data_IF_798922383994
#
_entry.id   IF_798922383994
#
_cell.length_a   1.000
_cell.length_b   1.000
_cell.length_c   1.000
_cell.angle_alpha   90.00
_cell.angle_beta   90.00
_cell.angle_gamma   90.00
#
_symmetry.space_group_name_H-M   'P 1'
#
loop_
_entity.id
_entity.type
_entity.pdbx_description
1 polymer ?
#
# COMPACT_ATOMS: atom_id res chain seq x y z
N UNK A 1 -11.39 63.46 78.18
CA UNK A 1 -9.87 63.99 78.13
C UNK A 1 -8.69 63.21 78.57
N UNK A 2 -8.05 62.74 79.67
CA UNK A 2 -6.99 61.68 79.77
C UNK A 2 -7.30 60.29 79.06
N UNK A 3 -8.46 59.71 78.98
CA UNK A 3 -8.69 58.45 79.13
C UNK A 3 -8.57 58.29 77.35
N UNK A 4 -9.34 59.36 76.60
CA UNK A 4 -9.07 59.54 75.47
C UNK A 4 -8.31 59.54 74.64
N UNK A 5 -7.06 60.60 75.22
CA UNK A 5 -5.80 60.30 74.89
C UNK A 5 -5.15 59.12 74.87
N UNK A 6 -5.08 58.42 76.02
CA UNK A 6 -4.21 57.10 76.37
C UNK A 6 -5.10 55.93 75.12
N UNK A 7 -6.45 56.11 74.79
CA UNK A 7 -7.33 54.89 73.62
C UNK A 7 -6.44 55.56 72.38
N UNK A 8 -6.31 56.72 72.19
CA UNK A 8 -5.97 57.33 70.50
C UNK A 8 -4.53 56.88 70.60
N UNK A 9 -3.57 57.35 71.82
CA UNK A 9 -1.93 56.65 71.60
C UNK A 9 -2.06 54.93 71.83
N UNK A 10 -2.68 54.16 72.23
CA UNK A 10 -2.88 52.89 71.87
C UNK A 10 -3.39 52.40 70.84
N UNK A 11 -4.06 53.22 69.92
CA UNK A 11 -4.60 53.01 68.40
C UNK A 11 -3.40 53.00 67.34
N UNK A 12 -2.90 54.55 67.57
CA UNK A 12 -1.48 54.97 67.28
C UNK A 12 -0.60 54.07 67.01
N UNK A 13 -0.41 53.04 68.30
CA UNK A 13 0.53 52.25 68.87
C UNK A 13 0.29 50.72 67.88
N UNK A 14 -0.80 50.23 67.61
CA UNK A 14 -1.76 49.23 67.17
C UNK A 14 -1.59 49.68 65.61
N UNK A 15 -1.75 50.65 64.94
CA UNK A 15 -1.79 51.23 63.14
C UNK A 15 -0.16 50.89 63.41
N UNK A 16 1.51 51.45 63.92
CA UNK A 16 2.37 51.63 63.78
C UNK A 16 2.88 49.90 63.37
N UNK A 17 1.98 49.20 64.54
CA UNK A 17 2.37 47.66 64.45
C UNK A 17 2.10 47.09 63.15
N UNK A 18 0.56 47.28 62.67
CA UNK A 18 -0.05 47.08 62.05
C UNK A 18 1.14 46.98 60.49
N UNK A 19 1.14 48.49 60.27
CA UNK A 19 1.64 49.24 59.45
C UNK A 19 3.27 48.48 59.07
N UNK A 20 4.10 47.84 60.08
CA UNK A 20 5.42 47.61 59.67
C UNK A 20 5.14 45.71 59.65
N UNK A 21 4.03 44.72 60.10
CA UNK A 21 3.58 43.86 59.78
C UNK A 21 3.46 43.57 57.84
N UNK A 22 2.87 44.86 57.90
CA UNK A 22 2.17 44.61 56.28
C UNK A 22 3.80 45.27 55.33
N UNK A 23 4.75 46.38 55.75
CA UNK A 23 6.20 46.51 55.14
C UNK A 23 6.82 45.30 55.00
N UNK A 24 6.93 44.20 56.19
CA UNK A 24 7.36 43.45 55.90
C UNK A 24 6.81 42.20 55.06
N UNK A 25 5.46 42.09 55.36
CA UNK A 25 4.90 41.09 54.28
C UNK A 25 4.96 41.61 52.47
N UNK A 26 5.03 42.56 52.24
CA UNK A 26 5.36 43.49 51.19
C UNK A 26 6.57 43.04 50.57
N UNK A 27 7.83 43.07 51.32
CA UNK A 27 9.32 42.92 51.12
C UNK A 27 9.01 41.14 50.47
N UNK A 28 8.62 40.07 51.25
CA UNK A 28 8.42 39.15 50.96
C UNK A 28 7.34 38.48 49.95
N UNK A 29 6.62 39.23 49.42
CA UNK A 29 5.78 39.20 48.50
C UNK A 29 6.85 39.99 47.49
N UNK A 30 7.15 40.96 47.24
CA UNK A 30 8.35 41.39 46.10
C UNK A 30 9.62 40.02 45.60
N UNK A 31 9.91 39.63 46.70
CA UNK A 31 11.10 38.57 47.15
C UNK A 31 10.70 37.00 46.06
N UNK A 32 9.34 36.57 46.40
CA UNK A 32 8.93 36.03 45.81
C UNK A 32 8.15 36.23 43.86
N UNK A 33 7.85 37.53 43.85
CA UNK A 33 7.52 37.90 42.45
C UNK A 33 8.63 38.04 41.72
N UNK A 34 10.21 38.54 42.16
CA UNK A 34 11.32 38.31 41.51
C UNK A 34 12.19 36.47 41.21
N UNK A 35 11.53 35.87 42.37
CA UNK A 35 11.86 34.59 42.38
C UNK A 35 10.72 33.93 41.16
N UNK A 36 9.69 34.63 41.05
CA UNK A 36 8.69 34.28 39.73
C UNK A 36 9.18 34.07 38.11
N UNK A 37 9.49 35.93 38.45
CA UNK A 37 9.80 36.42 36.80
C UNK A 37 11.17 35.60 36.64
N UNK A 38 12.54 35.29 37.74
CA UNK A 38 13.39 34.01 36.87
C UNK A 38 12.84 33.03 36.62
N UNK A 39 11.66 32.55 37.25
CA UNK A 39 11.00 31.17 36.74
C UNK A 39 10.46 31.40 35.52
N UNK A 40 9.80 32.43 35.33
CA UNK A 40 9.24 32.60 33.81
C UNK A 40 10.07 32.97 32.49
N UNK A 41 11.32 33.48 32.83
CA UNK A 41 12.47 33.81 31.61
C UNK A 41 12.94 32.35 31.85
N UNK A 42 13.34 31.18 32.34
CA UNK A 42 13.96 29.88 32.24
C UNK A 42 12.59 29.64 31.70
N UNK A 43 11.23 29.23 31.94
CA UNK A 43 10.35 28.87 31.11
C UNK A 43 10.16 29.36 29.49
N UNK A 44 10.45 30.57 29.51
CA UNK A 44 10.60 31.27 28.25
C UNK A 44 11.17 30.39 27.19
N UNK A 45 12.69 30.00 27.82
CA UNK A 45 13.98 30.08 26.91
C UNK A 45 13.74 28.28 26.87
N UNK A 46 13.04 27.62 27.87
CA UNK A 46 12.59 25.98 27.84
C UNK A 46 11.61 26.00 26.93
N UNK A 47 10.27 26.52 26.35
CA UNK A 47 10.16 26.70 25.48
C UNK A 47 9.78 26.44 24.13
N UNK A 48 10.62 27.84 24.21
CA UNK A 48 11.39 28.64 22.68
C UNK A 48 12.85 26.94 22.29
N UNK A 49 13.52 26.40 22.93
CA UNK A 49 14.10 25.28 22.65
C UNK A 49 13.24 24.27 22.15
N UNK A 50 12.18 24.66 22.94
CA UNK A 50 11.41 23.15 22.45
C UNK A 50 10.74 23.69 20.86
N UNK A 51 10.51 24.53 20.62
CA UNK A 51 9.58 25.01 19.92
C UNK A 51 10.52 25.13 18.73
N UNK A 52 11.79 25.12 18.53
CA UNK A 52 13.12 25.10 17.87
C UNK A 52 12.85 23.65 17.29
N UNK A 53 13.23 22.64 18.18
CA UNK A 53 13.11 20.99 18.34
C UNK A 53 12.15 20.15 17.71
N UNK A 54 10.64 21.00 18.34
CA UNK A 54 9.69 20.50 17.21
C UNK A 54 9.78 20.68 15.97
N UNK A 55 10.28 21.81 15.61
CA UNK A 55 10.17 22.31 14.18
C UNK A 55 11.03 21.27 13.36
N UNK A 56 12.47 21.37 13.53
CA UNK A 56 13.35 20.78 13.05
C UNK A 56 12.65 19.07 13.17
N UNK A 57 12.12 18.69 14.59
CA UNK A 57 12.12 17.51 14.29
C UNK A 57 10.65 16.68 13.18
N UNK A 58 9.61 17.99 12.91
CA UNK A 58 8.56 17.65 11.58
C UNK A 58 9.40 17.71 10.91
N UNK A 59 10.60 18.39 10.41
CA UNK A 59 11.30 18.79 9.03
C UNK A 59 11.94 17.42 8.54
N UNK A 60 12.45 16.74 9.68
CA UNK A 60 12.91 15.53 9.75
C UNK A 60 12.38 14.46 9.43
N UNK A 61 11.12 13.94 9.88
CA UNK A 61 10.04 13.56 9.39
C UNK A 61 9.83 13.26 8.51
N UNK A 62 9.21 14.40 7.94
CA UNK A 62 8.73 14.56 6.40
C UNK A 62 9.78 14.18 5.54
N UNK A 63 11.24 14.47 5.84
CA UNK A 63 12.64 13.70 4.92
C UNK A 63 12.40 12.67 4.76
N UNK A 64 12.35 11.86 6.35
CA UNK A 64 12.06 10.27 6.49
C UNK A 64 11.03 9.77 5.85
N UNK A 65 9.92 10.18 5.80
CA UNK A 65 8.40 10.26 4.95
C UNK A 65 9.05 9.94 3.37
N UNK A 66 9.86 10.82 2.67
CA UNK A 66 9.69 11.29 1.52
C UNK A 66 10.67 10.10 0.86
N UNK A 67 11.83 9.81 1.87
CA UNK A 67 13.16 9.09 1.78
C UNK A 67 12.51 7.63 1.64
N UNK A 68 11.33 6.88 2.69
CA UNK A 68 11.11 5.63 2.88
C UNK A 68 10.31 5.26 1.57
N UNK A 69 9.22 6.51 1.34
CA UNK A 69 8.61 6.34 -0.02
C UNK A 69 8.88 5.65 -0.86
N UNK A 70 10.18 6.84 -1.36
CA UNK A 70 11.30 6.13 -2.99
C UNK A 70 11.91 5.04 -2.10
N UNK A 71 12.11 4.62 -1.28
CA UNK A 71 12.81 3.43 -0.88
C UNK A 71 11.70 2.15 -1.30
N UNK A 72 10.69 2.42 -1.10
CA UNK A 72 9.53 1.41 -1.16
C UNK A 72 9.26 1.26 -2.92
N UNK A 73 9.06 2.39 -3.59
CA UNK A 73 8.73 2.66 -4.79
C UNK A 73 10.14 1.40 -5.58
N UNK A 74 11.52 1.78 -5.34
CA UNK A 74 12.51 0.92 -5.54
C UNK A 74 12.28 -0.58 -5.17
N UNK A 75 12.11 -0.85 -4.13
CA UNK A 75 11.78 -1.75 -3.86
C UNK A 75 10.50 -2.84 -4.95
N UNK A 76 9.39 -2.12 -4.99
CA UNK A 76 8.51 -2.53 -5.94
C UNK A 76 9.13 -3.05 -7.45
N UNK A 77 9.97 -2.16 -7.85
CA UNK A 77 10.43 -1.88 -9.24
C UNK A 77 11.40 -2.82 -9.38
N UNK A 78 12.20 -3.42 -8.07
CA UNK A 78 13.02 -4.41 -8.33
C UNK A 78 12.73 -5.83 -8.44
N UNK A 79 11.24 -6.03 -6.83
CA UNK A 79 10.37 -7.33 -7.08
C UNK A 79 10.25 -7.72 -8.86
N UNK A 80 9.49 -6.39 -9.17
CA UNK A 80 8.90 -6.68 -10.54
C UNK A 80 9.84 -6.63 -11.40
N UNK A 81 11.15 -6.38 -11.48
CA UNK A 81 11.97 -6.66 -12.31
C UNK A 81 12.47 -8.25 -12.30
N UNK A 82 12.54 -8.84 -11.02
CA UNK A 82 12.94 -10.02 -10.53
C UNK A 82 11.81 -11.10 -10.61
N UNK A 83 10.46 -10.48 -11.27
CA UNK A 83 9.76 -11.32 -11.39
C UNK A 83 9.14 -11.31 -12.84
N UNK A 84 9.88 -10.51 -13.98
CA UNK A 84 9.20 -10.46 -15.14
C UNK A 84 9.29 -11.72 -15.96
N UNK A 85 10.41 -12.16 -15.82
CA UNK A 85 10.56 -13.64 -16.79
C UNK A 85 9.99 -14.92 -15.89
N UNK A 86 9.36 -14.98 -14.68
CA UNK A 86 8.61 -15.77 -14.17
C UNK A 86 6.78 -15.66 -15.02
N UNK A 87 6.91 -17.59 -14.96
CA UNK A 87 5.46 -17.95 -14.88
C UNK A 87 4.85 -19.27 -14.01
N UNK A 88 3.81 -18.53 -13.14
CA UNK A 88 2.96 -19.47 -12.68
C UNK A 88 2.16 -20.60 -13.48
N UNK A 89 2.50 -21.41 -13.01
CA UNK A 89 1.71 -22.82 -13.56
C UNK A 89 0.49 -23.15 -12.43
N UNK A 90 -0.51 -23.00 -12.77
CA UNK A 90 -1.54 -23.79 -11.64
C UNK A 90 -2.45 -24.81 -11.98
N UNK A 91 -2.89 -25.65 -11.37
CA UNK A 91 -2.99 -26.82 -11.70
C UNK A 91 -2.97 -28.29 -11.77
N UNK A 92 -1.27 -28.12 -11.71
CA UNK A 92 -0.43 -29.22 -12.37
C UNK A 92 -0.68 -30.27 -10.77
N UNK A 93 -0.86 -31.26 -11.46
CA UNK A 93 -0.57 -32.67 -10.02
C UNK A 93 -0.08 -32.95 -9.23
N UNK A 94 0.28 -33.38 -7.75
CA UNK A 94 1.33 -33.11 -6.82
C UNK A 94 2.35 -34.74 -7.10
N UNK A 95 4.10 -34.34 -7.20
CA UNK A 95 4.89 -35.74 -7.35
C UNK A 95 4.82 -35.94 -8.97
N UNK A 96 4.49 -35.10 -9.99
CA UNK A 96 4.58 -35.73 -11.45
C UNK A 96 6.12 -35.38 -12.12
N UNK A 97 6.85 -34.45 -11.27
CA UNK A 97 7.93 -33.39 -11.75
C UNK A 97 9.12 -34.94 -11.56
N UNK A 98 8.11 -35.43 -10.61
CA UNK A 98 9.35 -36.51 -9.23
C UNK A 98 10.34 -36.06 -8.75
N UNK A 99 10.62 -34.94 -8.57
CA UNK A 99 11.87 -33.87 -8.12
C UNK A 99 12.31 -33.06 -9.37
N UNK A 100 11.91 -32.95 -10.23
CA UNK A 100 12.72 -32.70 -11.51
C UNK A 100 12.28 -31.68 -12.20
N UNK A 101 11.27 -30.69 -11.49
CA UNK A 101 10.36 -29.91 -12.25
C UNK A 101 10.90 -28.89 -13.77
N UNK A 102 12.49 -28.93 -13.30
CA UNK A 102 13.22 -28.12 -14.90
C UNK A 102 12.46 -29.37 -16.00
N UNK A 103 13.09 -30.61 -16.10
CA UNK A 103 13.51 -31.46 -16.99
C UNK A 103 11.87 -31.82 -17.56
N UNK A 104 10.92 -32.05 -16.49
CA UNK A 104 9.88 -32.45 -16.71
C UNK A 104 8.85 -30.97 -17.17
N UNK A 105 9.22 -29.94 -17.42
CA UNK A 105 8.58 -28.51 -17.92
C UNK A 105 9.00 -28.68 -19.64
N UNK A 106 10.32 -28.68 -19.42
CA UNK A 106 11.52 -28.58 -21.02
C UNK A 106 10.90 -29.81 -21.53
N UNK A 107 10.08 -30.98 -21.26
CA UNK A 107 9.62 -31.70 -22.04
C UNK A 107 8.38 -31.37 -22.33
N UNK A 108 7.76 -31.33 -21.11
CA UNK A 108 5.71 -31.11 -21.62
C UNK A 108 5.49 -29.74 -22.02
N UNK A 109 5.98 -28.36 -22.01
CA UNK A 109 5.44 -27.43 -22.21
C UNK A 109 5.37 -27.48 -23.87
N UNK A 110 6.66 -27.72 -24.46
CA UNK A 110 6.30 -27.71 -26.05
C UNK A 110 5.14 -28.53 -26.65
N UNK A 111 4.71 -29.67 -26.12
CA UNK A 111 3.71 -30.51 -26.89
C UNK A 111 2.61 -30.04 -26.28
N UNK A 112 2.46 -29.52 -24.77
CA UNK A 112 0.98 -29.14 -23.88
C UNK A 112 0.54 -27.58 -25.02
N UNK A 113 1.50 -26.42 -25.19
CA UNK A 113 1.51 -25.38 -26.04
C UNK A 113 1.61 -25.22 -27.61
N UNK A 114 1.34 -26.28 -28.17
CA UNK A 114 2.28 -26.61 -29.44
C UNK A 114 3.05 -25.67 -30.08
N UNK A 115 4.15 -25.40 -29.38
CA UNK A 115 5.61 -24.14 -29.53
C UNK A 115 6.11 -24.89 -30.38
N UNK A 116 6.33 -23.97 -31.30
CA UNK A 116 7.56 -24.29 -32.74
C UNK A 116 8.49 -25.80 -32.44
N UNK A 117 8.89 -26.42 -33.25
CA UNK A 117 9.95 -27.33 -33.09
C UNK A 117 11.57 -26.63 -32.88
N UNK A 118 11.56 -25.54 -33.24
CA UNK A 118 12.25 -24.69 -33.37
C UNK A 118 13.28 -23.93 -32.09
N UNK A 119 11.94 -23.74 -31.31
CA UNK A 119 11.61 -22.83 -30.58
C UNK A 119 12.90 -23.60 -29.07
N UNK A 120 13.82 -23.44 -28.50
CA UNK A 120 14.87 -23.79 -27.62
C UNK A 120 14.08 -23.20 -26.10
N UNK A 121 13.29 -24.05 -25.31
CA UNK A 121 12.92 -23.96 -23.64
C UNK A 121 14.17 -23.96 -22.90
N UNK A 122 14.86 -22.52 -22.60
CA UNK A 122 15.77 -22.40 -21.71
C UNK A 122 15.09 -21.73 -20.15
N UNK A 123 14.61 -22.65 -18.79
CA UNK A 123 14.70 -22.38 -17.54
C UNK A 123 15.29 -22.32 -16.70
N UNK A 124 15.91 -21.10 -15.97
CA UNK A 124 16.76 -20.78 -15.22
C UNK A 124 16.23 -21.93 -13.50
N UNK A 125 15.25 -21.56 -13.39
CA UNK A 125 14.54 -22.17 -12.24
C UNK A 125 13.34 -22.60 -12.22
N UNK A 126 12.92 -23.19 -11.50
CA UNK A 126 11.83 -24.30 -11.82
C UNK A 126 11.42 -24.82 -10.34
N UNK A 127 10.51 -24.22 -9.47
CA UNK A 127 9.96 -24.78 -8.18
C UNK A 127 8.85 -24.93 -7.65
N UNK A 128 8.12 -25.43 -6.91
CA UNK A 128 6.65 -25.81 -6.14
C UNK A 128 6.71 -24.51 -5.10
N UNK A 129 6.09 -23.55 -5.34
CA UNK A 129 6.13 -22.58 -4.25
C UNK A 129 6.05 -23.24 -2.69
N UNK A 130 6.30 -23.20 -1.61
CA UNK A 130 6.98 -23.56 -0.75
C UNK A 130 6.39 -24.06 0.67
N UNK A 131 4.74 -23.98 -0.03
CA UNK A 131 3.51 -24.28 1.14
C UNK A 131 4.03 -25.78 1.19
N UNK A 132 3.29 -26.34 2.45
CA UNK A 132 3.23 -27.49 3.00
C UNK A 132 2.51 -28.33 1.61
N UNK A 133 2.46 -29.48 1.75
CA UNK A 133 2.37 -30.65 0.60
C UNK A 133 0.76 -30.61 0.89
N UNK A 134 -0.44 -29.97 0.17
CA UNK A 134 -1.35 -29.88 0.18
C UNK A 134 -2.20 -31.75 0.05
N UNK A 135 -3.55 -31.81 0.71
CA UNK A 135 -3.98 -33.36 0.76
C UNK A 135 -4.57 -33.29 -0.55
N UNK A 136 -4.55 -34.43 -1.18
CA UNK A 136 -5.10 -35.03 -2.65
C UNK A 136 -6.41 -33.99 -2.96
N UNK A 137 -7.22 -33.87 -1.87
CA UNK A 137 -8.45 -32.93 -1.62
C UNK A 137 -7.96 -31.76 -2.11
N UNK A 138 -7.29 -31.40 -1.95
CA UNK A 138 -6.91 -29.79 -1.95
C UNK A 138 -6.40 -29.27 -3.61
N UNK A 139 -6.69 -27.77 -3.30
CA UNK A 139 -5.54 -27.31 -4.64
C UNK A 139 -4.18 -27.55 -4.86
N UNK A 140 -3.69 -28.50 -5.55
CA UNK A 140 -1.81 -28.77 -6.16
C UNK A 140 -1.35 -27.20 -5.75
N UNK A 141 -0.20 -27.13 -5.55
CA UNK A 141 0.92 -26.43 -4.88
C UNK A 141 1.23 -25.55 -6.55
N UNK A 142 1.18 -24.17 -6.81
CA UNK A 142 1.53 -23.44 -8.08
C UNK A 142 3.08 -23.86 -8.20
N UNK A 143 3.41 -23.95 -9.40
CA UNK A 143 4.89 -23.80 -10.07
C UNK A 143 5.55 -22.35 -10.30
N UNK A 144 6.62 -22.20 -9.96
CA UNK A 144 6.55 -20.90 -10.63
C UNK A 144 8.06 -21.62 -11.05
N UNK A 145 7.99 -20.95 -12.33
CA UNK A 145 9.13 -21.01 -13.71
C UNK A 145 9.60 -19.92 -13.66
N UNK A 146 10.86 -19.40 -14.16
CA UNK A 146 11.99 -18.61 -14.50
C UNK A 146 12.61 -18.84 -15.96
N UNK A 147 11.74 -18.06 -16.63
CA UNK A 147 12.92 -18.45 -18.19
C UNK A 147 13.74 -17.43 -18.22
N UNK A 148 14.92 -17.96 -18.83
CA UNK A 148 16.02 -17.17 -19.27
C UNK A 148 15.95 -15.90 -20.23
N UNK A 149 14.75 -16.39 -21.26
CA UNK A 149 14.77 -15.17 -22.32
C UNK A 149 13.26 -14.24 -22.32
N UNK A 150 12.91 -13.54 -21.95
CA UNK A 150 11.57 -12.62 -21.95
C UNK A 150 10.85 -12.71 -22.19
N UNK A 151 11.10 -12.96 -23.90
CA UNK A 151 10.73 -13.52 -25.15
C UNK A 151 9.83 -15.18 -25.46
N UNK A 152 10.31 -15.65 -24.75
CA UNK A 152 9.80 -17.22 -24.85
C UNK A 152 8.81 -17.33 -22.98
N UNK A 153 9.11 -16.72 -22.16
CA UNK A 153 7.92 -16.47 -21.39
C UNK A 153 6.81 -15.38 -21.27
N UNK A 154 7.14 -14.26 -22.55
CA UNK A 154 5.83 -14.13 -23.01
C UNK A 154 4.88 -14.92 -24.51
N UNK A 155 6.10 -15.79 -25.10
CA UNK A 155 5.34 -16.54 -26.12
C UNK A 155 4.33 -17.72 -25.23
N UNK A 156 4.85 -17.95 -24.20
CA UNK A 156 4.15 -19.13 -23.50
C UNK A 156 3.05 -18.52 -22.99
N UNK A 157 2.88 -17.30 -22.36
CA UNK A 157 1.81 -16.96 -21.91
C UNK A 157 0.71 -16.43 -23.31
N UNK A 158 1.29 -16.40 -24.48
CA UNK A 158 0.67 -16.06 -25.58
C UNK A 158 -0.40 -17.34 -26.10
N UNK A 159 0.45 -18.43 -26.46
CA UNK A 159 0.06 -19.50 -27.05
C UNK A 159 -1.02 -20.33 -25.71
N UNK A 160 -0.96 -20.29 -24.15
CA UNK A 160 -1.64 -20.57 -22.75
C UNK A 160 -2.81 -19.78 -23.48
N UNK A 161 -3.09 -18.33 -23.69
CA UNK A 161 -4.13 -17.95 -23.77
C UNK A 161 -4.68 -17.91 -24.67
N UNK A 162 -3.43 -18.22 -25.81
CA UNK A 162 -4.60 -18.95 -27.49
C UNK A 162 -5.32 -20.53 -27.51
N UNK A 163 -4.54 -21.05 -26.40
CA UNK A 163 -5.43 -22.26 -26.89
C UNK A 163 -6.54 -22.71 -25.51
N UNK A 164 -7.36 -21.45 -24.92
CA UNK A 164 -7.89 -21.41 -23.78
C UNK A 164 -8.10 -22.46 -22.70
N UNK A 165 -8.16 -23.55 -23.16
CA UNK A 165 -8.02 -24.46 -22.53
C UNK A 165 -6.65 -25.70 -22.53
N UNK A 166 -5.60 -25.76 -21.53
CA UNK A 166 -4.45 -26.60 -21.27
C UNK A 166 -4.99 -27.82 -20.68
N UNK A 167 -5.17 -29.44 -21.03
CA UNK A 167 -5.46 -30.00 -20.25
C UNK A 167 -4.10 -30.84 -19.58
N UNK A 168 -3.91 -31.31 -18.57
CA UNK A 168 -2.70 -32.66 -18.58
C UNK A 168 -3.76 -33.48 -17.88
N UNK A 169 -3.61 -35.22 -18.57
CA UNK A 169 -4.25 -35.75 -17.69
C UNK A 169 -5.23 -35.75 -16.44
N UNK A 170 -5.98 -35.53 -17.06
CA UNK A 170 -7.62 -34.54 -16.60
C UNK A 170 -7.82 -33.18 -15.87
N UNK A 171 -6.56 -32.50 -15.88
CA UNK A 171 -6.36 -31.64 -15.16
C UNK A 171 -6.08 -30.29 -15.89
N UNK A 172 -6.66 -29.43 -15.54
CA UNK A 172 -6.76 -27.81 -16.47
C UNK A 172 -6.03 -27.48 -15.36
N UNK A 173 -4.97 -26.87 -16.25
CA UNK A 173 -3.78 -26.17 -16.72
C UNK A 173 -3.83 -24.54 -16.40
N UNK A 174 -3.44 -23.79 -15.71
CA UNK A 174 -3.80 -22.39 -16.12
C UNK A 174 -2.06 -21.56 -15.76
N UNK A 175 -1.74 -20.81 -16.88
CA UNK A 175 -0.86 -19.97 -17.28
C UNK A 175 -0.71 -18.55 -16.97
N UNK A 176 -0.43 -17.83 -15.76
CA UNK A 176 -0.43 -16.57 -15.14
C UNK A 176 1.10 -15.45 -14.96
N UNK A 177 1.36 -14.46 -15.17
CA UNK A 177 2.06 -14.03 -14.62
C UNK A 177 2.67 -13.98 -13.68
N UNK A 178 3.35 -14.06 -12.95
CA UNK A 178 4.24 -14.08 -11.47
C UNK A 178 3.83 -12.44 -11.23
N UNK A 179 3.15 -12.05 -10.76
CA UNK A 179 2.80 -10.04 -10.09
C UNK A 179 3.45 -10.10 -8.87
N UNK A 180 3.76 -9.49 -8.55
CA UNK A 180 4.02 -8.61 -7.27
C UNK A 180 2.36 -9.06 -6.43
N UNK A 181 2.49 -9.02 -5.13
CA UNK A 181 1.18 -9.26 -4.17
C UNK A 181 0.52 -7.55 -4.49
N UNK A 182 1.16 -6.17 -4.32
CA UNK A 182 0.56 -5.17 -4.63
C UNK A 182 -0.04 -5.35 -6.21
N UNK A 183 0.81 -5.69 -6.92
CA UNK A 183 -0.22 -5.56 -8.27
C UNK A 183 -0.72 -6.76 -8.43
N UNK A 184 -1.32 -7.93 -7.64
CA UNK A 184 -2.19 -8.63 -7.90
C UNK A 184 -3.91 -8.19 -6.94
N UNK A 185 -3.21 -7.14 -6.09
CA UNK A 185 -4.37 -6.67 -5.42
C UNK A 185 -4.69 -5.45 -5.94
N UNK A 186 -4.08 -4.93 -6.87
CA UNK A 186 -4.45 -3.65 -7.47
C UNK A 186 -5.29 -4.84 -8.94
N UNK A 187 -4.86 -5.38 -9.08
CA UNK A 187 -5.58 -6.39 -10.29
C UNK A 187 -6.92 -6.60 -9.74
N UNK A 188 -6.96 -7.18 -8.16
CA UNK A 188 -8.32 -7.65 -7.39
C UNK A 188 -9.17 -6.67 -7.32
N UNK A 189 -8.83 -5.27 -6.84
CA UNK A 189 -9.81 -4.11 -6.95
C UNK A 189 -9.94 -4.33 -8.35
N UNK A 190 -10.28 -4.13 -9.74
CA UNK A 190 -10.64 -4.18 -10.97
C UNK A 190 -11.37 -5.68 -10.96
N UNK A 191 -11.51 -6.59 -10.24
CA UNK A 191 -12.22 -7.49 -10.64
C UNK A 191 -13.89 -6.90 -10.86
N UNK A 192 -14.23 -6.42 -10.29
CA UNK A 192 -15.95 -5.83 -9.75
C UNK A 192 -15.99 -5.53 -11.13
N UNK A 193 -15.44 -4.22 -11.60
CA UNK A 193 -15.43 -3.02 -12.65
C UNK A 193 -15.43 -3.98 -13.92
N UNK A 194 -14.37 -5.28 -13.38
CA UNK A 194 -14.76 -5.75 -15.18
C UNK A 194 -15.77 -7.02 -15.36
N UNK A 195 -16.21 -6.83 -14.24
CA UNK A 195 -17.31 -7.74 -14.12
C UNK A 195 -18.43 -7.45 -14.86
N UNK A 196 -19.22 -6.13 -14.39
CA UNK A 196 -19.94 -5.29 -14.60
C UNK A 196 -19.60 -5.01 -15.80
N UNK A 197 -18.48 -4.45 -16.66
CA UNK A 197 -18.15 -3.84 -18.10
C UNK A 197 -18.13 -5.69 -18.71
N UNK A 198 -18.10 -6.77 -18.64
CA UNK A 198 -18.46 -8.39 -18.83
C UNK A 198 -20.22 -8.06 -19.24
N UNK A 199 -20.62 -8.12 -18.23
CA UNK A 199 -22.59 -7.61 -18.16
C UNK A 199 -23.04 -7.07 -19.33
N UNK A 200 -22.06 -6.06 -19.22
CA UNK A 200 -22.81 -5.05 -19.99
C UNK A 200 -22.37 -4.93 -21.29
N UNK A 201 -21.41 -6.34 -21.68
CA UNK A 201 -20.79 -6.62 -23.32
C UNK A 201 -19.64 -5.66 -23.89
N UNK A 202 -19.35 -4.80 -22.97
CA UNK A 202 -17.86 -3.75 -22.99
C UNK A 202 -16.99 -4.58 -23.11
N UNK A 203 -15.77 -4.26 -24.84
CA UNK A 203 -14.77 -4.98 -24.79
C UNK A 203 -13.76 -3.75 -24.00
N UNK A 204 -13.27 -5.05 -23.00
CA UNK A 204 -12.04 -4.10 -22.34
C UNK A 204 -10.57 -4.98 -22.09
N UNK A 205 -9.45 -4.39 -22.29
CA UNK A 205 -8.25 -4.88 -22.04
C UNK A 205 -7.07 -4.68 -21.14
N UNK A 206 -7.01 -5.68 -20.10
CA UNK A 206 -5.60 -5.20 -18.86
C UNK A 206 -4.27 -5.31 -19.53
N UNK A 207 -3.57 -4.20 -19.26
CA UNK A 207 -2.08 -3.76 -19.80
C UNK A 207 -1.38 -4.25 -18.92
N UNK A 208 -0.02 -4.65 -19.16
CA UNK A 208 1.04 -4.70 -18.13
C UNK A 208 1.40 -3.18 -17.53
N UNK A 209 1.34 -3.62 -16.14
CA UNK A 209 1.31 -2.35 -15.35
C UNK A 209 -0.05 -1.79 -14.66
N UNK A 210 -0.62 -2.73 -14.92
CA UNK A 210 -2.28 -2.69 -14.23
C UNK A 210 -2.90 -1.60 -14.58
N UNK A 211 -3.06 -0.93 -16.01
CA UNK A 211 -4.05 -0.21 -16.38
C UNK A 211 -5.28 -0.80 -17.34
N UNK A 212 -6.28 -0.55 -16.78
CA UNK A 212 -7.82 -1.20 -17.31
C UNK A 212 -7.69 0.13 -18.76
N UNK A 213 -7.77 -0.94 -19.81
CA UNK A 213 -8.44 -0.03 -21.10
C UNK A 213 -9.84 -0.67 -21.35
N UNK A 214 -10.19 0.43 -21.62
CA UNK A 214 -12.20 0.13 -21.81
C UNK A 214 -12.50 0.59 -23.06
N UNK A 215 -13.01 -0.25 -24.21
CA UNK A 215 -13.41 0.79 -25.76
C UNK A 215 -14.67 0.43 -25.78
N UNK A 216 -15.12 1.96 -25.88
CA UNK A 216 -16.37 2.23 -25.43
C UNK A 216 -17.09 2.79 -26.51
N UNK A 217 -18.04 3.10 -27.85
CA UNK A 217 -18.43 4.21 -28.72
C UNK A 217 -17.04 4.13 -29.37
N UNK A 218 -16.15 3.99 -29.79
CA UNK A 218 -14.76 3.85 -30.54
C UNK A 218 -13.62 4.72 -29.99
N UNK A 219 -13.74 5.11 -28.77
CA UNK A 219 -13.14 5.62 -27.90
C UNK A 219 -12.43 4.95 -27.42
N UNK A 220 -11.16 5.11 -26.80
CA UNK A 220 -10.38 4.09 -26.10
C UNK A 220 -9.85 4.81 -24.61
N UNK A 221 -10.57 4.32 -23.43
CA UNK A 221 -10.60 4.95 -22.19
C UNK A 221 -9.42 3.92 -21.19
N UNK A 222 -8.49 4.72 -20.40
CA UNK A 222 -7.49 4.02 -19.81
C UNK A 222 -7.70 4.47 -18.39
N UNK A 223 -7.74 3.45 -17.45
CA UNK A 223 -8.35 3.70 -15.95
C UNK A 223 -6.61 3.06 -14.96
N UNK A 224 -6.67 3.76 -13.98
CA UNK A 224 -5.29 3.64 -13.64
C UNK A 224 -6.27 3.04 -11.83
N UNK A 225 -7.08 3.33 -11.64
CA UNK A 225 -7.85 3.22 -10.17
C UNK A 225 -9.36 2.60 -10.47
N UNK A 226 -9.38 1.62 -10.12
CA UNK A 226 -10.86 0.92 -9.84
C UNK A 226 -12.34 1.80 -9.34
N UNK A 227 -11.90 2.72 -9.15
CA UNK A 227 -13.21 3.58 -8.72
C UNK A 227 -13.33 4.60 -9.68
N UNK A 228 -12.24 5.29 -10.93
CA UNK A 228 -12.61 5.81 -12.16
C UNK A 228 -12.93 4.36 -13.03
N UNK A 229 -13.05 3.39 -12.67
CA UNK A 229 -13.83 2.27 -13.74
C UNK A 229 -15.14 2.64 -13.64
N UNK A 230 -15.45 2.58 -12.05
CA UNK A 230 -16.84 2.32 -11.61
C UNK A 230 -17.99 3.63 -11.98
N UNK A 231 -17.17 4.81 -11.58
CA UNK A 231 -17.35 6.14 -11.68
C UNK A 231 -18.16 6.18 -13.55
N UNK A 232 -16.97 5.90 -14.45
CA UNK A 232 -17.52 6.04 -15.93
C UNK A 232 -18.44 4.58 -16.46
N UNK A 233 -18.96 3.58 -15.79
CA UNK A 233 -19.50 2.64 -16.41
C UNK A 233 -21.02 3.78 -15.06
N UNK A 234 -21.05 4.09 -14.39
CA UNK A 234 -22.31 4.64 -13.99
C UNK A 234 -23.03 5.62 -14.43
N UNK A 235 -21.77 6.71 -15.13
CA UNK A 235 -21.67 7.77 -15.92
C UNK A 235 -22.65 7.65 -17.18
N UNK A 236 -21.44 6.55 -17.91
CA UNK A 236 -21.55 6.46 -19.08
C UNK A 236 -22.23 5.55 -19.40
N UNK A 237 -22.11 3.99 -19.26
CA UNK A 237 -23.36 2.87 -19.24
C UNK A 237 -24.64 2.69 -18.52
N UNK A 238 -24.78 3.05 -17.50
CA UNK A 238 -26.02 2.99 -16.75
C UNK A 238 -27.01 3.74 -17.47
N UNK A 239 -27.10 5.05 -17.82
CA UNK A 239 -27.80 5.98 -18.70
C UNK A 239 -28.85 5.70 -19.74
N UNK A 240 -27.75 4.68 -20.62
CA UNK A 240 -28.25 3.88 -21.50
C UNK A 240 -29.39 2.92 -21.49
N UNK A 241 -29.77 2.26 -19.98
CA UNK A 241 -30.33 2.06 -19.84
C UNK A 241 -31.64 2.17 -19.61
N UNK A 242 -32.04 3.32 -19.12
CA UNK A 242 -33.19 4.09 -18.74
C UNK A 242 -33.83 4.72 -19.80
N UNK A 243 -32.83 4.67 -21.06
CA UNK A 243 -32.94 5.95 -22.66
C UNK A 243 -33.67 4.65 -23.56
N UNK A 244 -33.41 3.22 -23.22
CA UNK A 244 -33.81 2.46 -23.95
C UNK A 244 -35.18 1.38 -23.62
N UNK A 245 -35.74 2.03 -22.08
CA UNK A 245 -36.79 1.20 -21.38
C UNK A 245 -38.30 1.72 -21.89
N UNK A 246 -37.50 2.99 -22.54
CA UNK A 246 -38.90 3.87 -22.76
C UNK A 246 -39.05 4.76 -24.08
N UNK A 247 -38.89 3.52 -25.26
CA UNK A 247 -38.91 3.56 -26.57
C UNK A 247 -39.99 2.38 -26.66
#
# INVERSE_FOLDING_TARGET
MDEDIKNIFKLLNKIVTDTSSITTKIITIDAKLDMMDDRLDEMEIRISTLEDHEEESKEKMADMEKKLLKAWDCVKDLENRSRRNNVCIMGLPEGIEDGKPIEFLTKNLPILLDLPSEEIIEIELAHRTFASRPKVTQRPCPIIVRFLKFQMRELILKRARKKEEVIWENSKLAFFQDLSKEKQNKWKAFIEGKKQLRELGVKYTMVYSVILRVIHKGQQHSFHTSEAVITFIQKNLQQQEDSKNYS
#
